data_IF_640541640568
#
_entry.id   IF_640541640568
#
_cell.length_a   1.000
_cell.length_b   1.000
_cell.length_c   1.000
_cell.angle_alpha   90.00
_cell.angle_beta   90.00
_cell.angle_gamma   90.00
#
_symmetry.space_group_name_H-M   'P 1'
#
loop_
_entity.id
_entity.type
_entity.pdbx_description
1 polymer ?
#
# COMPACT_ATOMS: atom_id res chain seq x y z
N UNK A 1 15.48 2.78 19.96
CA UNK A 1 15.94 2.15 20.21
C UNK A 1 17.58 2.40 19.47
N UNK A 2 17.42 2.48 18.04
CA UNK A 2 18.80 3.12 17.67
C UNK A 2 19.57 4.52 18.74
N UNK A 3 18.87 5.26 18.51
CA UNK A 3 19.38 6.18 19.35
C UNK A 3 19.97 6.34 20.90
N UNK A 4 19.22 5.31 21.60
CA UNK A 4 19.18 4.61 23.19
C UNK A 4 20.48 3.53 23.01
N UNK A 5 20.27 3.10 21.94
CA UNK A 5 21.96 1.95 21.70
C UNK A 5 20.96 0.45 22.02
N UNK A 6 19.85 0.41 21.99
CA UNK A 6 19.28 -0.81 23.24
C UNK A 6 18.59 -1.37 21.66
N UNK A 7 18.90 -1.73 20.67
CA UNK A 7 18.08 -2.09 19.02
C UNK A 7 17.81 -3.36 19.40
N UNK A 8 16.37 -3.60 19.51
CA UNK A 8 15.78 -5.24 19.64
C UNK A 8 15.14 -5.86 18.40
N UNK A 9 15.20 -5.00 17.52
CA UNK A 9 14.58 -5.25 16.24
C UNK A 9 15.52 -5.48 14.92
N UNK A 10 15.81 -6.82 14.47
CA UNK A 10 17.05 -6.72 13.37
C UNK A 10 16.28 -6.60 12.32
N UNK A 11 15.13 -7.11 11.16
CA UNK A 11 14.57 -6.48 10.14
C UNK A 11 13.33 -5.80 10.46
N UNK A 12 12.86 -4.78 9.81
CA UNK A 12 11.69 -3.90 9.72
C UNK A 12 11.35 -3.54 8.55
N UNK A 13 10.23 -3.89 8.28
CA UNK A 13 9.34 -3.57 7.28
C UNK A 13 8.60 -2.04 7.77
N UNK A 14 9.34 -1.43 6.30
CA UNK A 14 8.71 0.05 6.51
C UNK A 14 7.83 0.56 4.89
N UNK A 15 7.38 1.74 4.80
CA UNK A 15 7.09 2.34 4.08
C UNK A 15 8.45 2.95 3.08
N UNK A 16 8.64 2.40 1.78
CA UNK A 16 9.38 3.02 1.13
C UNK A 16 10.32 4.32 1.05
N UNK A 17 9.20 4.74 0.99
CA UNK A 17 9.40 6.83 1.40
C UNK A 17 10.25 6.52 2.49
N UNK A 18 10.17 6.16 3.22
CA UNK A 18 10.78 6.53 5.00
C UNK A 18 12.27 6.13 5.03
N UNK A 19 12.74 5.34 3.84
CA UNK A 19 14.10 4.46 3.84
C UNK A 19 15.16 5.87 3.90
N UNK A 20 14.99 6.73 2.80
CA UNK A 20 16.26 7.71 2.50
C UNK A 20 16.29 9.27 3.06
N UNK A 21 15.11 9.04 4.17
CA UNK A 21 15.61 9.95 5.28
C UNK A 21 15.77 9.28 6.64
N UNK A 22 15.26 8.18 6.90
CA UNK A 22 16.42 7.28 8.24
C UNK A 22 17.39 6.85 7.63
N UNK A 23 17.92 6.68 6.45
CA UNK A 23 18.96 5.99 5.95
C UNK A 23 20.09 7.96 6.33
N UNK A 24 19.71 8.84 5.95
CA UNK A 24 20.47 10.11 6.05
C UNK A 24 20.54 10.57 7.66
N UNK A 25 19.52 9.89 8.60
CA UNK A 25 19.56 9.91 9.91
C UNK A 25 20.18 9.25 10.66
N UNK A 26 20.95 8.30 9.95
CA UNK A 26 22.30 7.53 10.35
C UNK A 26 21.66 6.10 11.04
N UNK A 27 20.00 6.06 10.71
CA UNK A 27 19.37 4.98 11.55
C UNK A 27 19.07 3.86 11.01
N UNK A 28 19.85 3.60 10.32
CA UNK A 28 19.84 1.88 9.68
C UNK A 28 21.31 1.59 9.10
N UNK A 29 21.58 0.34 8.78
CA UNK A 29 22.77 -0.17 8.26
C UNK A 29 22.68 -0.21 7.12
N UNK A 30 23.60 0.01 5.54
CA UNK A 30 23.57 -0.19 4.84
C UNK A 30 23.27 -1.61 4.08
N UNK A 31 22.64 -2.15 3.28
CA UNK A 31 22.52 -2.98 3.16
C UNK A 31 23.74 -3.77 1.46
N UNK A 32 24.02 -4.55 1.92
CA UNK A 32 25.15 -5.60 1.01
C UNK A 32 24.57 -6.36 0.16
N UNK A 33 24.18 -6.10 -1.06
CA UNK A 33 23.94 -6.33 -2.61
C UNK A 33 24.73 -7.53 -2.91
N UNK A 34 25.98 -7.35 -2.47
CA UNK A 34 26.69 -8.93 -2.77
C UNK A 34 25.98 -10.30 -2.47
N UNK A 35 25.34 -10.09 -1.31
CA UNK A 35 24.08 -11.08 -0.41
C UNK A 35 23.28 -11.50 -0.53
N UNK A 36 22.44 -10.20 -0.85
CA UNK A 36 21.05 -9.90 -1.32
C UNK A 36 20.86 -10.23 -2.72
N UNK A 37 20.18 -11.14 -3.38
CA UNK A 37 20.09 -11.29 -4.79
C UNK A 37 19.07 -10.23 -5.32
N UNK A 38 18.99 -9.09 -6.04
CA UNK A 38 18.02 -7.76 -6.40
C UNK A 38 17.86 -8.31 -8.12
N UNK A 39 18.11 -9.48 -8.44
CA UNK A 39 18.02 -9.66 -9.90
C UNK A 39 16.17 -9.17 -10.70
N UNK A 40 15.22 -9.72 -9.69
CA UNK A 40 14.22 -9.34 -9.99
C UNK A 40 13.11 -8.23 -9.12
N UNK A 41 14.20 -7.33 -8.93
CA UNK A 41 13.66 -5.99 -7.97
C UNK A 41 13.70 -5.12 -8.92
N UNK A 42 12.78 -4.07 -8.80
CA UNK A 42 12.67 -2.89 -9.61
C UNK A 42 13.96 -2.08 -9.09
N UNK A 43 14.42 -1.51 -10.46
CA UNK A 43 15.75 -0.97 -9.83
C UNK A 43 15.68 0.02 -8.58
N UNK A 44 14.46 1.25 -8.93
CA UNK A 44 13.56 2.30 -8.03
C UNK A 44 13.80 1.67 -6.82
N UNK A 45 13.50 0.84 -6.50
CA UNK A 45 12.86 -0.08 -5.23
C UNK A 45 14.79 -0.59 -4.50
N UNK A 46 15.56 -0.45 -5.26
CA UNK A 46 17.20 -0.91 -4.94
C UNK A 46 17.59 0.38 -3.93
N UNK A 47 17.54 0.84 -2.72
CA UNK A 47 17.76 1.63 -2.25
C UNK A 47 19.42 1.36 -1.15
N UNK A 48 20.11 2.49 -0.69
CA UNK A 48 21.55 1.86 -0.03
C UNK A 48 21.25 1.68 1.07
N UNK A 49 20.11 1.45 1.64
CA UNK A 49 19.71 0.83 3.50
C UNK A 49 17.99 0.48 3.40
N UNK A 50 17.77 -0.04 2.13
CA UNK A 50 16.26 -0.66 2.35
C UNK A 50 16.33 -1.24 0.70
N UNK A 51 15.38 -2.71 0.58
CA UNK A 51 14.83 -3.14 -0.66
C UNK A 51 13.77 -2.93 -0.56
N UNK A 52 13.02 -2.77 -1.36
CA UNK A 52 11.46 -3.06 -1.58
C UNK A 52 10.91 -4.38 -1.93
N UNK A 53 10.03 -5.40 -1.05
CA UNK A 53 9.84 -6.47 -1.23
C UNK A 53 8.32 -6.91 -1.35
N UNK A 54 7.36 -5.85 -1.20
CA UNK A 54 5.76 -6.05 -1.54
C UNK A 54 5.39 -4.24 -1.85
N UNK A 55 4.07 -4.80 -2.98
CA UNK A 55 3.47 -3.54 -3.43
C UNK A 55 1.85 -3.32 -2.37
N UNK A 56 1.71 -2.37 -2.46
CA UNK A 56 -0.18 -2.05 -1.92
C UNK A 56 -0.58 -0.76 -2.79
N UNK A 57 -1.95 -1.17 -3.04
CA UNK A 57 -2.44 -0.03 -3.55
C UNK A 57 -3.25 0.89 -2.23
N UNK A 58 -3.24 1.86 -2.36
CA UNK A 58 -4.48 2.72 -1.74
C UNK A 58 -5.52 3.42 -2.73
N UNK A 59 -6.60 2.96 -2.44
CA UNK A 59 -7.55 3.70 -3.93
C UNK A 59 -8.99 4.34 -3.04
N UNK A 60 -9.98 4.66 -3.86
CA UNK A 60 -11.12 4.84 -3.06
C UNK A 60 -11.54 3.46 -3.41
N UNK A 61 -12.40 3.35 -1.86
CA UNK A 61 -13.46 2.62 -1.61
C UNK A 61 -14.80 2.68 -1.28
N UNK A 62 -15.59 2.34 -1.25
CA UNK A 62 -17.13 2.39 -1.37
C UNK A 62 -18.38 1.71 -0.94
N UNK A 63 -19.33 1.74 -0.61
CA UNK A 63 -20.45 1.13 -0.56
C UNK A 63 -21.82 1.19 -1.53
N UNK A 64 -21.25 -0.08 -2.66
CA UNK A 64 -22.04 -0.36 -3.86
C UNK A 64 -23.75 0.00 -3.53
N UNK A 65 -23.99 -0.64 -2.43
CA UNK A 65 -25.72 -0.57 -2.09
C UNK A 65 -25.79 1.48 -1.77
N UNK A 66 -25.33 2.15 -1.35
CA UNK A 66 -25.08 3.81 -1.72
C UNK A 66 -25.19 4.73 -2.75
N UNK A 67 -24.24 3.96 -3.61
CA UNK A 67 -23.82 4.32 -5.11
C UNK A 67 -24.30 3.47 -5.97
N UNK A 68 -25.64 3.10 -6.27
CA UNK A 68 -25.74 2.04 -7.03
C UNK A 68 -25.72 2.79 -8.98
N UNK A 69 -25.97 3.02 -8.68
CA UNK A 69 -26.35 4.04 -10.48
C UNK A 69 -25.22 5.60 -10.43
N UNK A 70 -24.02 5.82 -9.69
CA UNK A 70 -23.47 6.95 -10.17
C UNK A 70 -22.19 6.48 -9.06
N UNK A 71 -21.37 5.34 -9.10
CA UNK A 71 -20.45 5.24 -7.84
C UNK A 71 -19.33 6.13 -8.33
N UNK A 72 -18.73 6.76 -7.22
CA UNK A 72 -17.66 7.47 -7.15
C UNK A 72 -16.72 6.80 -7.86
N UNK A 73 -15.87 7.44 -8.51
CA UNK A 73 -14.44 7.28 -9.46
C UNK A 73 -13.14 7.78 -9.96
N UNK A 74 -13.15 8.84 -8.67
CA UNK A 74 -12.15 9.81 -8.35
C UNK A 74 -12.14 10.30 -7.54
N UNK A 75 -10.73 11.25 -6.88
CA UNK A 75 -10.69 12.20 -5.55
C UNK A 75 -11.67 13.31 -6.10
N UNK A 76 -11.76 13.75 -7.46
CA UNK A 76 -12.59 14.94 -7.51
C UNK A 76 -13.90 14.42 -6.72
N UNK A 77 -14.65 12.93 -6.68
CA UNK A 77 -15.56 12.33 -6.62
C UNK A 77 -15.94 12.11 -5.18
N UNK A 78 -14.87 11.75 -4.52
CA UNK A 78 -14.80 12.20 -2.56
C UNK A 78 -15.10 13.52 -2.59
N UNK A 79 -14.37 14.28 -3.05
CA UNK A 79 -14.37 15.53 -2.34
C UNK A 79 -16.01 16.15 -2.74
N UNK A 80 -16.59 16.02 -3.85
CA UNK A 80 -17.89 16.47 -4.09
C UNK A 80 -18.71 15.80 -2.97
N UNK A 81 -19.32 16.33 -2.25
CA UNK A 81 -20.15 16.57 -1.18
C UNK A 81 -21.70 15.74 -1.62
N UNK A 82 -22.15 17.08 -2.11
CA UNK A 82 -23.38 17.46 -2.87
C UNK A 82 -23.53 16.60 -4.25
N UNK A 83 -22.71 16.04 -5.10
CA UNK A 83 -22.65 15.26 -6.44
C UNK A 83 -22.71 13.87 -5.31
N UNK A 84 -21.79 13.31 -4.25
CA UNK A 84 -21.81 12.16 -3.87
C UNK A 84 -22.09 12.17 -2.32
N UNK A 85 -23.21 12.31 -1.88
CA UNK A 85 -23.72 12.10 -0.66
C UNK A 85 -23.50 11.09 0.20
N UNK A 86 -23.06 10.97 1.56
CA UNK A 86 -22.49 10.08 2.31
C UNK A 86 -21.43 10.09 3.36
N UNK A 87 -21.34 9.68 4.15
CA UNK A 87 -20.24 9.69 5.39
C UNK A 87 -18.71 9.06 5.03
N UNK A 88 -17.52 10.04 5.48
CA UNK A 88 -16.03 9.82 4.45
C UNK A 88 -15.36 9.43 5.98
N UNK A 89 -14.33 8.51 5.92
CA UNK A 89 -13.49 8.11 6.37
C UNK A 89 -12.20 8.76 5.91
N UNK A 90 -10.76 8.85 6.14
CA UNK A 90 -9.62 9.16 5.41
C UNK A 90 -8.85 8.55 6.41
N UNK A 91 -7.80 8.59 5.74
CA UNK A 91 -6.12 8.05 6.30
C UNK A 91 -5.61 9.29 7.52
N UNK A 92 -5.29 9.00 8.41
CA UNK A 92 -4.77 9.98 9.67
C UNK A 92 -3.37 10.61 9.38
N UNK A 93 -2.46 9.95 8.63
CA UNK A 93 -1.03 10.28 8.16
C UNK A 93 -0.77 10.85 7.03
N UNK A 94 -0.69 11.92 6.72
CA UNK A 94 0.22 12.42 5.87
C UNK A 94 0.77 11.91 4.50
N UNK A 95 1.52 10.96 5.22
CA UNK A 95 2.71 10.27 3.96
C UNK A 95 2.59 9.37 3.15
N UNK A 96 1.05 8.78 4.06
CA UNK A 96 0.33 7.82 3.38
C UNK A 96 -0.81 7.78 2.40
N UNK A 97 -0.91 9.17 1.58
CA UNK A 97 -2.16 8.83 0.35
C UNK A 97 -2.85 10.16 0.67
N UNK A 98 -3.02 11.30 1.88
CA UNK A 98 -4.27 12.23 1.85
C UNK A 98 -3.70 13.05 0.88
N UNK A 99 -2.52 13.16 1.04
CA UNK A 99 -1.71 14.65 0.14
C UNK A 99 -2.22 14.74 -1.45
N UNK A 100 -1.74 13.40 -2.28
CA UNK A 100 -1.59 13.45 -3.65
C UNK A 100 -2.84 13.39 -4.02
N UNK A 101 -4.14 12.53 -3.09
CA UNK A 101 -5.66 12.83 -3.40
C UNK A 101 -6.28 14.08 -3.46
N UNK A 102 -5.82 15.10 -2.10
CA UNK A 102 -6.21 15.93 -2.57
C UNK A 102 -5.80 16.84 -3.07
N UNK A 103 -4.78 16.56 -3.91
CA UNK A 103 -4.19 17.60 -5.02
C UNK A 103 -5.35 17.12 -6.70
N UNK A 104 -5.55 16.14 -6.76
CA UNK A 104 -6.08 15.17 -7.70
C UNK A 104 -7.52 15.65 -7.71
N UNK A 105 -8.16 15.76 -6.12
CA UNK A 105 -9.21 16.43 -5.86
C UNK A 105 -9.44 17.58 -6.34
N UNK A 106 -8.64 18.63 -6.33
CA UNK A 106 -7.81 20.04 -6.56
C UNK A 106 -7.85 20.33 -8.31
N UNK A 107 -7.94 19.22 -8.88
CA UNK A 107 -7.94 19.08 -10.78
C UNK A 107 -6.21 19.01 -10.92
N UNK A 108 -5.38 18.35 -9.86
CA UNK A 108 -4.15 18.54 -10.68
C UNK A 108 -3.83 17.18 -11.64
N UNK A 109 -3.28 17.79 -12.61
CA UNK A 109 -2.83 16.10 -13.35
C UNK A 109 -2.46 15.07 -12.91
N UNK A 110 -2.35 13.85 -12.99
CA UNK A 110 -1.39 12.62 -12.16
C UNK A 110 -0.35 12.75 -12.35
N UNK A 111 0.26 12.87 -13.89
CA UNK A 111 1.55 13.50 -14.34
C UNK A 111 1.89 14.24 -13.84
N UNK A 112 1.38 15.35 -13.14
CA UNK A 112 1.72 16.85 -12.56
C UNK A 112 1.82 16.88 -11.24
N UNK A 113 1.49 15.86 -10.43
CA UNK A 113 1.53 15.74 -8.88
C UNK A 113 3.30 16.31 -8.58
N UNK A 114 4.74 15.54 -9.07
CA UNK A 114 5.65 16.21 -8.00
C UNK A 114 6.27 17.10 -9.48
N UNK A 115 6.96 17.98 -8.05
CA UNK A 115 7.08 18.13 -6.87
C UNK A 115 5.51 18.27 -5.84
N UNK A 116 4.99 17.82 -4.98
CA UNK A 116 3.82 18.14 -4.75
C UNK A 116 3.80 19.53 -3.77
N UNK A 117 2.56 20.65 -4.51
CA UNK A 117 1.89 21.38 -3.94
C UNK A 117 1.58 21.59 -2.05
N UNK A 118 2.46 21.62 -1.58
CA UNK A 118 1.58 21.15 0.22
C UNK A 118 0.85 21.71 0.14
N UNK A 119 0.96 23.02 -0.22
CA UNK A 119 0.10 24.35 0.42
C UNK A 119 -1.46 24.31 -0.44
N UNK A 120 -1.31 23.90 -1.62
CA UNK A 120 -2.45 23.51 -2.67
C UNK A 120 -3.45 22.68 -1.58
N UNK A 121 -2.15 21.47 -1.70
CA UNK A 121 -3.26 20.14 -1.22
C UNK A 121 -3.86 20.91 0.46
N UNK A 122 -3.19 20.93 1.49
CA UNK A 122 -3.40 21.51 2.79
C UNK A 122 -5.09 22.44 2.34
N UNK A 123 -4.79 23.21 1.42
CA UNK A 123 -6.38 24.50 0.99
C UNK A 123 -7.36 23.01 0.88
N UNK A 124 -6.76 22.15 0.22
CA UNK A 124 -7.98 20.96 -0.89
C UNK A 124 -8.43 20.17 0.93
N UNK A 125 -7.44 19.59 1.40
CA UNK A 125 -7.59 19.03 3.15
C UNK A 125 -8.70 19.66 3.87
N UNK A 126 -8.52 21.20 3.96
CA UNK A 126 -9.32 21.87 4.68
C UNK A 126 -11.00 21.84 4.51
N UNK A 127 -10.86 21.77 2.96
CA UNK A 127 -12.25 21.91 2.34
C UNK A 127 -13.32 20.06 2.45
N UNK A 128 -12.35 19.45 2.69
CA UNK A 128 -12.45 18.32 3.11
C UNK A 128 -13.53 18.02 4.50
N UNK A 129 -12.15 18.61 4.97
CA UNK A 129 -11.94 18.04 6.38
C UNK A 129 -13.51 18.19 7.32
N UNK A 130 -14.18 18.88 7.07
CA UNK A 130 -15.42 18.92 7.97
C UNK A 130 -16.47 17.85 7.77
N UNK A 131 -16.08 17.11 6.78
CA UNK A 131 -17.20 15.98 6.25
C UNK A 131 -15.92 14.56 6.38
N UNK A 132 -14.97 14.40 6.72
CA UNK A 132 -14.69 13.39 7.40
C UNK A 132 -14.68 12.82 8.82
N UNK A 133 -15.85 11.82 9.15
CA UNK A 133 -15.73 11.41 10.21
C UNK A 133 -14.59 10.81 11.32
N UNK A 134 -14.80 9.39 10.47
CA UNK A 134 -13.40 9.04 11.10
C UNK A 134 -11.93 9.45 10.14
N UNK A 135 -10.74 9.61 10.87
CA UNK A 135 -9.25 9.70 10.52
C UNK A 135 -8.86 7.91 11.08
N UNK A 136 -9.05 6.77 10.24
CA UNK A 136 -8.22 6.16 10.65
C UNK A 136 -6.69 5.92 10.39
N UNK A 137 -6.25 4.87 11.54
CA UNK A 137 -4.95 4.88 11.65
C UNK A 137 -4.15 3.25 11.84
N UNK A 138 -5.32 2.11 11.64
CA UNK A 138 -4.94 1.21 10.84
C UNK A 138 -5.70 0.51 10.13
N UNK A 139 -5.14 -0.25 9.48
CA UNK A 139 -5.24 -0.98 7.94
C UNK A 139 -6.40 -2.06 8.14
N UNK A 140 -7.10 -2.40 9.17
CA UNK A 140 -8.11 -2.99 9.23
C UNK A 140 -9.57 -2.12 9.62
N UNK A 141 -9.64 -0.69 9.66
CA UNK A 141 -10.55 -0.30 10.02
C UNK A 141 -11.43 0.33 8.84
N UNK A 142 -10.54 0.59 7.74
CA UNK A 142 -11.07 1.00 6.08
C UNK A 142 -12.27 -0.12 6.16
N UNK A 143 -12.05 -1.14 6.08
CA UNK A 143 -13.09 -2.26 5.76
C UNK A 143 -13.92 -2.63 6.79
N UNK A 144 -13.74 -2.06 8.21
CA UNK A 144 -14.50 -2.51 8.95
C UNK A 144 -15.61 -1.39 9.31
N UNK A 145 -15.06 0.03 8.71
CA UNK A 145 -15.90 1.15 8.71
C UNK A 145 -16.99 0.97 7.69
N UNK A 146 -16.81 0.73 6.51
CA UNK A 146 -17.23 0.10 5.14
C UNK A 146 -18.01 -0.68 5.62
N UNK A 147 -18.25 -2.01 6.44
CA UNK A 147 -18.86 -3.07 6.84
C UNK A 147 -20.11 -3.01 7.60
N UNK A 148 -19.77 -2.42 8.53
CA UNK A 148 -20.68 -2.06 9.35
C UNK A 148 -21.71 -1.07 9.13
N UNK A 149 -21.24 -0.65 8.07
CA UNK A 149 -21.85 1.34 7.90
C UNK A 149 -21.81 2.08 8.34
N UNK A 150 -20.58 2.93 9.03
CA UNK A 150 -19.92 3.68 9.61
C UNK A 150 -19.95 4.64 8.60
N UNK A 151 -19.24 4.11 7.78
CA UNK A 151 -19.10 5.47 6.88
C UNK A 151 -19.52 4.46 5.65
N UNK A 152 -19.64 5.62 4.26
CA UNK A 152 -20.28 5.31 2.83
C UNK A 152 -19.33 4.92 1.77
N UNK A 153 -18.04 5.76 2.44
CA UNK A 153 -16.88 5.69 1.36
C UNK A 153 -15.26 6.35 2.18
N UNK A 154 -14.21 5.69 1.74
CA UNK A 154 -12.82 6.13 2.58
C UNK A 154 -11.98 5.63 1.33
N UNK A 155 -10.67 6.31 1.67
CA UNK A 155 -9.59 5.95 0.88
C UNK A 155 -9.18 4.12 2.09
N UNK A 156 -8.36 3.14 1.28
CA UNK A 156 -8.39 1.99 2.07
C UNK A 156 -6.94 0.95 1.20
N UNK A 157 -6.38 0.74 1.52
CA UNK A 157 -5.43 -0.70 1.25
C UNK A 157 -6.38 -1.54 1.26
N UNK A 158 -6.63 -1.63 -0.78
CA UNK A 158 -7.62 -2.45 -1.73
C UNK A 158 -7.38 -3.82 -1.27
N UNK A 159 -5.94 -4.58 -0.66
CA UNK A 159 -5.77 -5.37 0.20
C UNK A 159 -7.42 -6.14 1.25
N UNK A 160 -7.12 -4.82 2.07
CA UNK A 160 -8.11 -5.09 3.25
C UNK A 160 -9.67 -5.59 2.81
N UNK A 161 -10.21 -4.37 1.85
CA UNK A 161 -11.49 -4.33 1.53
C UNK A 161 -12.09 -5.37 0.50
N UNK A 162 -10.98 -6.02 -0.18
CA UNK A 162 -11.14 -6.82 -0.98
C UNK A 162 -11.69 -8.12 -0.21
N UNK A 163 -10.83 -8.82 0.78
CA UNK A 163 -11.59 -9.78 1.47
C UNK A 163 -12.36 -9.52 1.67
N UNK A 164 -12.97 -8.33 2.11
CA UNK A 164 -14.47 -8.70 2.75
C UNK A 164 -15.29 -8.30 1.34
N UNK A 165 -14.95 -7.68 0.44
CA UNK A 165 -16.05 -8.21 -0.52
C UNK A 165 -15.94 -9.51 -1.25
N UNK A 166 -14.84 -10.61 -0.98
CA UNK A 166 -14.75 -12.10 -1.19
C UNK A 166 -15.91 -12.40 -0.27
N UNK A 167 -15.83 -12.22 1.04
CA UNK A 167 -17.10 -12.79 1.83
C UNK A 167 -18.30 -12.19 1.75
N UNK A 168 -18.30 -11.34 0.53
CA UNK A 168 -20.04 -11.26 0.06
C UNK A 168 -20.48 -9.40 0.79
N UNK A 169 -19.46 -8.78 1.58
CA UNK A 169 -19.72 -7.55 1.38
C UNK A 169 -20.70 -6.27 0.50
N UNK A 170 -20.93 -5.80 0.40
CA UNK A 170 -21.74 -4.72 -0.72
C UNK A 170 -21.06 -3.57 -0.78
N UNK A 171 -19.40 -4.06 -0.88
CA UNK A 171 -18.24 -3.34 -0.99
C UNK A 171 -18.14 -3.00 -2.82
N UNK A 172 -17.26 -1.88 -3.08
CA UNK A 172 -16.38 -1.73 -4.46
C UNK A 172 -15.66 -0.63 -3.62
N UNK A 173 -14.29 -0.67 -5.02
CA UNK A 173 -13.40 0.31 -5.10
C UNK A 173 -13.16 0.48 -6.70
N UNK A 174 -12.24 1.60 -6.98
CA UNK A 174 -12.05 2.12 -7.99
C UNK A 174 -10.57 1.64 -8.26
N UNK A 175 -9.72 1.78 -9.05
CA UNK A 175 -8.46 1.52 -9.44
C UNK A 175 -7.74 3.27 -9.68
N UNK A 176 -9.28 3.94 -10.49
CA UNK A 176 -9.09 5.59 -11.13
C UNK A 176 -8.10 5.93 -9.67
N UNK A 177 -7.24 6.54 -9.95
CA UNK A 177 -6.57 7.41 -9.45
C UNK A 177 -6.02 7.04 -8.17
N UNK A 178 -5.74 5.51 -7.97
CA UNK A 178 -5.19 4.42 -6.94
C UNK A 178 -4.19 4.91 -6.99
N UNK A 179 -3.48 5.10 -5.21
CA UNK A 179 -1.94 5.05 -5.10
C UNK A 179 -1.26 3.80 -4.93
N UNK A 180 -0.61 3.65 -6.05
CA UNK A 180 0.94 2.66 -5.72
C UNK A 180 1.49 2.57 -4.80
N UNK A 181 2.08 1.91 -3.93
CA UNK A 181 3.11 2.20 -3.03
C UNK A 181 4.12 1.21 -2.52
N UNK A 182 5.64 0.92 -2.46
CA UNK A 182 5.99 -0.36 -1.73
C UNK A 182 5.99 -0.18 -0.24
N UNK A 183 6.16 -1.71 0.25
CA UNK A 183 6.91 -1.31 1.61
C UNK A 183 8.53 -1.91 1.31
N UNK A 184 8.96 -1.73 2.11
CA UNK A 184 11.11 -2.08 2.11
C UNK A 184 11.07 -2.37 3.62
N UNK A 185 12.21 -3.19 2.88
CA UNK A 185 12.59 -4.28 4.11
C UNK A 185 14.00 -3.39 4.59
N UNK A 186 14.42 -3.31 5.95
CA UNK A 186 15.56 -2.07 6.34
C UNK A 186 16.13 -3.03 8.12
N UNK A 187 17.43 -2.85 7.65
CA UNK A 187 18.26 -3.26 9.10
C UNK A 187 18.56 -1.97 10.23
N UNK A 188 18.08 -1.91 11.33
CA UNK A 188 18.42 -0.85 12.42
C UNK A 188 19.41 -0.89 12.67
N UNK A 189 20.26 0.25 12.27
CA UNK A 189 21.90 0.53 12.98
C UNK A 189 21.85 0.06 14.43
N UNK A 190 23.22 -0.49 14.70
CA UNK A 190 23.23 -1.30 16.03
C UNK A 190 22.81 -2.62 15.73
N UNK A 191 21.63 -3.04 14.72
CA UNK A 191 21.33 -4.62 15.13
C UNK A 191 22.98 -5.78 15.38
N UNK A 192 22.92 -6.58 16.28
CA UNK A 192 23.53 -7.80 16.51
C UNK A 192 23.43 -8.61 15.24
N UNK A 193 22.49 -8.97 14.84
CA UNK A 193 22.63 -10.19 13.89
C UNK A 193 22.81 -9.39 12.62
N UNK A 194 23.29 -8.55 12.18
CA UNK A 194 23.13 -8.22 11.00
C UNK A 194 23.44 -9.13 9.24
N UNK A 195 24.14 -9.98 9.45
CA UNK A 195 24.86 -10.84 8.33
C UNK A 195 23.28 -12.02 8.34
N UNK A 196 22.58 -12.25 9.37
CA UNK A 196 21.50 -13.45 9.69
C UNK A 196 20.52 -12.66 8.77
N UNK A 197 20.28 -11.17 9.48
CA UNK A 197 19.12 -10.24 8.61
C UNK A 197 19.44 -10.00 7.14
N UNK A 198 20.70 -10.05 6.86
CA UNK A 198 21.03 -9.61 5.28
C UNK A 198 20.20 -11.52 4.54
N UNK A 199 20.79 -12.07 5.47
CA UNK A 199 20.46 -13.79 4.95
C UNK A 199 18.64 -13.77 4.67
N UNK A 200 18.06 -13.13 6.12
CA UNK A 200 16.57 -13.30 6.02
C UNK A 200 15.93 -12.10 4.95
N UNK A 201 16.76 -11.08 4.69
CA UNK A 201 16.26 -10.50 3.44
C UNK A 201 16.11 -11.10 2.09
N UNK A 202 17.58 -11.48 1.67
CA UNK A 202 17.26 -12.16 0.48
C UNK A 202 16.70 -13.39 0.35
N UNK A 203 16.28 -14.03 1.47
CA UNK A 203 15.17 -15.13 1.52
C UNK A 203 13.76 -14.95 1.04
N UNK A 204 13.54 -13.39 1.70
CA UNK A 204 12.11 -13.15 1.45
C UNK A 204 11.88 -12.93 -0.06
N UNK A 205 12.80 -12.45 -0.36
CA UNK A 205 12.87 -11.62 -1.78
C UNK A 205 13.06 -12.98 -2.76
N UNK A 206 13.27 -14.29 -2.68
CA UNK A 206 13.36 -15.29 -3.46
C UNK A 206 11.74 -15.43 -4.39
N UNK A 207 11.81 -15.30 -5.71
CA UNK A 207 10.94 -15.52 -6.50
C UNK A 207 9.76 -16.66 -5.90
N UNK A 208 10.22 -18.07 -5.60
CA UNK A 208 9.54 -18.80 -5.04
C UNK A 208 8.65 -18.27 -3.64
N UNK A 209 9.19 -17.56 -3.13
CA UNK A 209 9.07 -17.28 -1.72
C UNK A 209 8.30 -15.84 -1.68
N UNK A 210 7.98 -14.56 -2.62
CA UNK A 210 7.39 -13.50 -2.86
C UNK A 210 6.08 -14.33 -3.61
N UNK A 211 6.09 -15.37 -4.10
CA UNK A 211 5.13 -15.70 -4.90
C UNK A 211 4.43 -16.59 -3.66
N UNK A 212 4.66 -17.27 -2.84
CA UNK A 212 3.71 -17.90 -1.82
C UNK A 212 3.13 -16.86 -1.14
N UNK A 213 3.87 -15.44 -0.70
CA UNK A 213 3.55 -14.24 0.04
C UNK A 213 2.11 -13.86 -0.42
N UNK A 214 2.43 -13.66 -2.21
CA UNK A 214 1.49 -12.82 -2.90
C UNK A 214 -0.05 -14.04 -3.43
N UNK A 215 -0.02 -15.27 -2.09
CA UNK A 215 -0.98 -16.41 -2.80
C UNK A 215 -1.76 -15.86 -1.27
N UNK A 216 -0.77 -15.60 -0.47
CA UNK A 216 -1.49 -15.79 1.71
C UNK A 216 -1.78 -14.64 1.67
N UNK A 217 -1.07 -13.19 1.61
CA UNK A 217 -1.54 -11.97 2.27
C UNK A 217 -1.68 -11.16 1.18
N UNK A 218 -3.01 -10.57 0.30
CA UNK A 218 -3.95 -10.60 1.34
C UNK A 218 -4.80 -11.42 0.06
N UNK A 219 -4.85 -12.66 0.23
CA UNK A 219 -5.66 -13.62 -0.70
C UNK A 219 -6.18 -12.93 -1.96
N UNK A 220 -5.59 -13.77 -3.37
CA UNK A 220 -5.78 -14.07 -4.55
C UNK A 220 -6.01 -13.02 -5.48
N UNK A 221 -6.50 -11.83 -4.99
CA UNK A 221 -7.15 -10.57 -5.69
C UNK A 221 -6.26 -9.26 -5.66
N UNK A 222 -6.03 -9.01 -4.20
CA UNK A 222 -5.77 -7.85 -4.17
C UNK A 222 -4.33 -7.66 -4.93
N UNK A 223 -3.73 -8.43 -4.32
CA UNK A 223 -2.11 -8.95 -5.40
C UNK A 223 -1.99 -8.56 -6.68
N UNK A 224 -3.07 -9.90 -7.49
CA UNK A 224 -2.99 -10.20 -7.94
C UNK A 224 -3.55 -9.50 -9.27
N UNK A 225 -3.79 -8.14 -8.80
CA UNK A 225 -4.60 -7.03 -9.85
C UNK A 225 -3.73 -5.78 -9.62
N UNK A 226 -2.90 -5.86 -8.59
CA UNK A 226 -1.71 -4.74 -8.74
C UNK A 226 -0.45 -5.45 -8.99
N UNK A 227 -0.50 -6.94 -9.28
CA UNK A 227 0.55 -7.73 -10.68
C UNK A 227 0.18 -7.53 -11.93
N UNK A 228 -0.96 -7.81 -12.48
CA UNK A 228 -1.70 -7.85 -13.65
C UNK A 228 -1.23 -6.68 -14.35
N UNK A 229 -1.41 -5.43 -13.18
CA UNK A 229 -1.18 -4.11 -13.99
C UNK A 229 0.32 -3.30 -13.91
N UNK A 230 1.48 -4.45 -12.96
CA UNK A 230 2.89 -3.67 -12.79
C UNK A 230 3.39 -4.14 -14.59
N UNK A 231 4.47 -3.27 -15.15
CA UNK A 231 5.25 -3.53 -16.10
C UNK A 231 5.75 -4.78 -16.12
N UNK A 232 5.15 -5.25 -17.83
CA UNK A 232 5.36 -6.75 -18.05
C UNK A 232 6.42 -7.71 -17.36
N UNK A 233 7.67 -7.47 -16.82
CA UNK A 233 8.42 -8.01 -16.54
C UNK A 233 8.18 -8.68 -15.10
N UNK A 234 7.23 -8.67 -14.16
CA UNK A 234 6.81 -8.77 -12.83
C UNK A 234 5.81 -10.46 -13.12
N UNK A 235 5.71 -10.70 -13.84
CA UNK A 235 5.03 -12.00 -14.16
C UNK A 235 5.52 -13.27 -14.31
N UNK A 236 5.74 -13.19 -15.03
CA UNK A 236 6.76 -14.68 -15.52
C UNK A 236 5.94 -15.96 -15.08
N UNK A 237 6.28 -16.08 -13.71
CA UNK A 237 6.68 -17.15 -12.68
C UNK A 237 4.95 -17.64 -12.05
N UNK A 238 4.10 -16.59 -11.72
CA UNK A 238 3.14 -16.91 -10.71
C UNK A 238 1.95 -17.68 -11.91
N UNK A 239 1.94 -17.90 -13.12
CA UNK A 239 0.92 -18.60 -14.10
C UNK A 239 1.26 -20.43 -13.59
N UNK A 240 2.79 -20.54 -13.47
CA UNK A 240 3.06 -22.46 -13.04
C UNK A 240 2.23 -22.49 -11.88
N UNK A 241 2.67 -21.69 -10.60
CA UNK A 241 2.77 -22.07 -9.72
C UNK A 241 0.67 -21.96 -9.35
N UNK A 242 0.22 -21.29 -10.21
CA UNK A 242 -1.37 -21.71 -10.33
C UNK A 242 -1.43 -22.84 -11.07
N UNK A 243 -0.98 -23.69 -11.56
CA UNK A 243 -1.03 -24.82 -12.51
C UNK A 243 -0.73 -25.94 -11.45
N UNK A 244 -0.14 -25.99 -10.53
CA UNK A 244 0.46 -27.13 -9.89
C UNK A 244 -0.79 -27.13 -8.68
N UNK A 245 -0.91 -25.95 -8.16
CA UNK A 245 -2.08 -26.32 -6.91
C UNK A 245 -3.31 -26.85 -7.40
N UNK A 246 -3.72 -26.90 -8.41
CA UNK A 246 -4.93 -26.58 -9.09
C UNK A 246 -5.34 -28.68 -8.97
N UNK A 247 -4.45 -29.46 -8.99
CA UNK A 247 -4.40 -30.74 -9.06
C UNK A 247 -4.43 -31.61 -7.76
N UNK A 248 -4.02 -31.05 -6.47
CA UNK A 248 -4.30 -31.31 -5.32
C UNK A 248 -5.76 -31.56 -4.52
N UNK A 249 -6.75 -31.15 -5.16
CA UNK A 249 -7.55 -31.32 -4.63
C UNK A 249 -9.56 -31.84 -5.12
N UNK A 250 -8.88 -33.04 -5.97
CA UNK A 250 -10.03 -34.09 -6.59
C UNK A 250 -9.50 -35.42 -5.86
N UNK A 251 -9.39 -36.12 -5.14
CA UNK A 251 -9.80 -37.42 -4.58
C UNK A 251 -10.45 -38.19 -3.09
#
# INVERSE_FOLDING_TARGET
>A
MVESGNVEWDVVDVGTEAVIPMGRLNLLEPLDYNTIDTKDIFPELILEHGVGYFYYSTCLAYRKDKFPDKPPNSWADFWDVEGFPGVRAFQKYAQWGPIEAALLADGVPIDQLYPLDIDRAFRSSDRIKPHITVWWEAGAQPAQLLSDGEVDMTDAWIARVQVVIEQGAPLAYTWNQGRLSSDSLVIPRGSKNVDVAHDFINFTLRPEIQGRFAMIYPRRSGQQACLRRAPAGALGDLAELSAEQGASSLS
#
